data_IF_913506998132
#
_entry.id   IF_913506998132
#
_cell.length_a   1.000
_cell.length_b   1.000
_cell.length_c   1.000
_cell.angle_alpha   90.00
_cell.angle_beta   90.00
_cell.angle_gamma   90.00
#
_symmetry.space_group_name_H-M   'P 1'
#
loop_
_entity.id
_entity.type
_entity.pdbx_description
1 polymer ?
#
# COMPACT_ATOMS: atom_id res chain seq x y z
N UNK A 1 17.24 -34.04 11.03
CA UNK A 1 16.31 -33.25 11.77
C UNK A 1 17.04 -31.59 11.85
N UNK A 2 15.86 -30.41 12.07
CA UNK A 2 15.88 -29.42 12.05
C UNK A 2 16.48 -29.04 13.50
N UNK A 3 17.60 -28.51 14.68
CA UNK A 3 17.62 -28.19 15.67
C UNK A 3 16.84 -26.96 15.96
N UNK A 4 15.43 -27.57 16.59
CA UNK A 4 14.40 -26.32 17.32
C UNK A 4 12.95 -27.47 17.16
N UNK A 5 12.21 -26.76 17.76
CA UNK A 5 10.64 -26.84 17.61
C UNK A 5 10.08 -26.64 16.29
N UNK A 6 10.09 -26.41 15.96
CA UNK A 6 10.05 -25.50 14.05
C UNK A 6 10.44 -26.23 13.09
N UNK A 7 9.69 -27.54 12.62
CA UNK A 7 10.15 -28.06 11.23
C UNK A 7 9.17 -26.53 10.14
N UNK A 8 10.59 -26.29 9.58
CA UNK A 8 10.18 -25.76 8.47
C UNK A 8 9.47 -25.97 7.20
N UNK A 9 9.64 -27.15 7.17
CA UNK A 9 8.06 -27.71 6.00
C UNK A 9 6.58 -27.49 6.67
N UNK A 10 6.93 -27.82 8.71
CA UNK A 10 5.04 -28.07 8.94
C UNK A 10 5.29 -26.10 9.27
N UNK A 11 6.13 -25.30 8.87
CA UNK A 11 5.31 -23.98 9.67
C UNK A 11 5.48 -23.12 8.13
N UNK A 12 5.51 -23.72 7.13
CA UNK A 12 5.86 -22.71 5.79
C UNK A 12 4.47 -21.60 5.53
N UNK A 13 3.13 -21.66 6.27
CA UNK A 13 2.83 -20.71 6.50
C UNK A 13 3.65 -19.15 7.61
N UNK A 14 3.49 -19.88 8.53
CA UNK A 14 4.54 -18.61 9.20
C UNK A 14 5.95 -18.47 8.51
N UNK A 15 6.70 -19.09 8.09
CA UNK A 15 7.57 -18.41 7.01
C UNK A 15 7.06 -17.48 6.00
N UNK A 16 5.90 -18.10 5.11
CA UNK A 16 5.54 -17.06 4.10
C UNK A 16 5.11 -15.94 4.73
N UNK A 17 5.08 -15.73 5.81
CA UNK A 17 4.39 -14.83 6.37
C UNK A 17 5.34 -13.83 6.89
N UNK A 18 6.37 -14.29 7.17
CA UNK A 18 7.76 -13.54 7.50
C UNK A 18 8.17 -12.95 6.29
N UNK A 19 8.18 -13.43 5.31
CA UNK A 19 9.26 -13.36 4.17
C UNK A 19 8.16 -12.33 3.31
N UNK A 20 6.72 -12.50 3.65
CA UNK A 20 6.14 -11.25 2.67
C UNK A 20 5.99 -9.62 3.94
N UNK A 21 6.23 -9.86 4.76
CA UNK A 21 6.44 -9.07 5.60
C UNK A 21 7.62 -8.46 5.73
N UNK A 22 8.84 -8.72 5.61
CA UNK A 22 10.09 -8.15 5.74
C UNK A 22 10.24 -7.78 3.47
N UNK A 23 9.06 -7.50 3.47
CA UNK A 23 9.24 -6.87 1.72
C UNK A 23 10.33 -7.63 0.86
N UNK A 24 10.72 -8.70 0.78
CA UNK A 24 11.57 -9.04 0.62
C UNK A 24 11.05 -9.38 -1.26
N UNK A 25 12.12 -9.66 -2.57
CA UNK A 25 11.43 -9.92 -4.10
C UNK A 25 10.85 -11.28 -3.66
N UNK A 26 9.30 -11.54 -4.55
CA UNK A 26 9.09 -12.61 -4.44
C UNK A 26 9.73 -13.66 -5.74
N UNK A 27 10.92 -13.75 -6.04
CA UNK A 27 11.33 -14.43 -7.27
C UNK A 27 12.14 -15.78 -6.18
N UNK A 28 12.43 -16.62 -7.51
CA UNK A 28 12.91 -17.85 -7.16
C UNK A 28 12.59 -18.39 -5.72
N UNK A 29 13.42 -18.64 -4.91
CA UNK A 29 13.08 -19.03 -3.80
C UNK A 29 12.28 -18.89 -2.32
N UNK A 30 12.31 -17.38 -2.28
CA UNK A 30 11.02 -16.57 -1.83
C UNK A 30 9.48 -17.00 -2.71
N UNK A 31 9.53 -16.84 -3.88
CA UNK A 31 8.44 -17.21 -4.56
C UNK A 31 8.24 -18.63 -4.53
N UNK A 32 8.85 -19.78 -4.16
CA UNK A 32 8.56 -20.79 -3.58
C UNK A 32 7.71 -21.17 -2.25
N UNK A 33 8.81 -21.08 -1.55
CA UNK A 33 8.63 -20.24 -0.12
C UNK A 33 6.88 -20.03 0.19
N UNK A 34 6.75 -18.47 -0.65
CA UNK A 34 5.71 -18.07 -0.06
C UNK A 34 4.29 -18.95 -0.85
N UNK A 35 4.71 -19.52 -2.05
CA UNK A 35 3.30 -20.26 -2.59
C UNK A 35 2.92 -21.43 -1.68
N UNK A 36 3.94 -22.03 -1.20
CA UNK A 36 3.54 -23.52 -0.57
C UNK A 36 3.26 -22.78 0.57
N UNK A 37 3.76 -21.49 1.34
CA UNK A 37 3.38 -21.26 2.66
C UNK A 37 1.37 -20.83 2.43
N UNK A 38 0.99 -19.83 1.30
CA UNK A 38 -0.16 -20.02 1.14
C UNK A 38 -0.99 -21.08 0.83
N UNK A 39 -0.35 -22.04 0.58
CA UNK A 39 -1.35 -23.35 -0.24
C UNK A 39 -1.30 -23.98 1.48
N UNK A 40 -0.73 -23.94 2.30
CA UNK A 40 -0.86 -24.48 3.69
C UNK A 40 -1.50 -23.24 4.71
N UNK A 41 -1.54 -22.09 4.53
CA UNK A 41 -2.89 -21.06 4.95
C UNK A 41 -4.15 -21.17 4.39
N UNK A 42 -4.61 -21.76 3.64
CA UNK A 42 -5.32 -22.09 2.60
C UNK A 42 -5.99 -22.92 3.09
N UNK A 43 -5.25 -24.00 3.42
CA UNK A 43 -6.05 -25.58 3.65
C UNK A 43 -5.72 -26.18 4.94
N UNK A 44 -4.81 -26.12 6.06
CA UNK A 44 -4.78 -26.18 7.26
C UNK A 44 -3.73 -25.25 7.71
N UNK A 45 -3.83 -24.11 8.22
CA UNK A 45 -3.01 -23.28 8.37
C UNK A 45 -2.70 -23.50 9.97
N UNK A 46 -1.41 -23.30 10.70
CA UNK A 46 -1.28 -23.64 11.54
C UNK A 46 -1.98 -22.84 13.10
N UNK A 47 -2.34 -23.10 14.03
CA UNK A 47 -2.83 -23.12 14.79
C UNK A 47 -2.88 -20.80 15.35
N UNK A 48 -1.48 -20.72 15.58
CA UNK A 48 -1.24 -19.49 15.36
C UNK A 48 -1.70 -18.27 14.30
N UNK A 49 -0.79 -18.90 13.27
CA UNK A 49 -1.91 -18.43 11.69
C UNK A 49 -3.47 -18.55 11.16
N UNK A 50 -3.79 -19.01 11.45
CA UNK A 50 -5.21 -19.52 11.95
C UNK A 50 -6.17 -18.33 12.59
N UNK A 51 -5.44 -17.86 13.93
CA UNK A 51 -6.61 -17.52 14.89
C UNK A 51 -5.65 -16.03 14.30
N UNK A 52 -4.80 -15.32 13.83
CA UNK A 52 -4.60 -14.20 13.05
C UNK A 52 -5.29 -14.12 11.90
N UNK A 53 -5.94 -15.30 10.68
CA UNK A 53 -6.55 -15.20 10.10
C UNK A 53 -8.42 -14.81 10.35
N UNK A 54 -8.42 -15.48 11.55
CA UNK A 54 -9.89 -15.09 12.08
C UNK A 54 -9.86 -13.55 12.81
N UNK A 55 -8.85 -12.96 13.51
CA UNK A 55 -9.02 -12.34 13.99
C UNK A 55 -8.65 -10.42 13.08
N UNK A 56 -8.10 -11.33 11.87
CA UNK A 56 -8.38 -10.37 10.60
C UNK A 56 -9.53 -10.49 9.95
N UNK A 57 -10.53 -10.98 10.15
CA UNK A 57 -11.77 -11.44 9.33
C UNK A 57 -11.75 -11.67 7.66
N UNK A 58 -10.86 -12.46 7.50
CA UNK A 58 -10.35 -12.74 6.45
C UNK A 58 -11.24 -14.11 5.84
N UNK A 59 -12.05 -14.12 4.94
CA UNK A 59 -13.03 -15.01 4.53
C UNK A 59 -12.72 -15.32 3.10
N UNK A 60 -12.48 -16.69 2.69
CA UNK A 60 -12.01 -16.31 1.38
C UNK A 60 -10.46 -17.38 1.33
N UNK A 61 -9.70 -17.22 -0.11
CA UNK A 61 -9.03 -17.69 -0.39
C UNK A 61 -7.70 -16.95 0.13
N UNK A 62 -6.17 -16.92 0.92
CA UNK A 62 -5.34 -16.26 1.31
C UNK A 62 -4.61 -16.12 0.36
N UNK A 63 -3.91 -14.57 -0.23
CA UNK A 63 -3.18 -14.48 -0.76
C UNK A 63 -2.08 -13.39 -0.07
N UNK A 64 -0.79 -13.31 -1.02
CA UNK A 64 0.43 -12.27 -0.47
C UNK A 64 -0.38 -10.92 0.06
N UNK A 65 -1.26 -10.02 -1.05
CA UNK A 65 -1.42 -9.18 -0.11
C UNK A 65 -2.19 -9.22 1.26
N UNK A 66 -3.29 -10.36 1.25
CA UNK A 66 -3.55 -10.46 3.07
C UNK A 66 -2.09 -10.57 3.83
N UNK A 67 -1.29 -11.30 3.46
CA UNK A 67 -0.09 -11.49 4.47
C UNK A 67 0.74 -10.31 4.07
N UNK A 68 0.84 -9.43 3.64
CA UNK A 68 1.46 -7.88 3.81
C UNK A 68 1.02 -6.48 4.06
N UNK A 69 -0.62 -7.00 4.35
CA UNK A 69 -0.96 -5.69 4.07
C UNK A 69 -2.15 -5.70 5.97
N UNK A 70 -2.74 -7.12 6.06
CA UNK A 70 -3.45 -7.39 7.60
C UNK A 70 -3.18 -8.60 8.35
N UNK A 71 -1.81 -9.60 7.90
CA UNK A 71 -1.49 -10.37 9.17
C UNK A 71 0.14 -9.71 9.72
N UNK A 72 1.16 -9.09 8.32
CA UNK A 72 1.83 -8.69 8.79
C UNK A 72 2.49 -7.40 10.01
N UNK A 73 0.87 -6.59 9.72
CA UNK A 73 1.03 -5.64 10.44
C UNK A 73 0.04 -5.99 12.15
N UNK A 74 -0.19 -6.48 12.04
CA UNK A 74 -0.60 -7.34 13.01
C UNK A 74 0.60 -8.38 14.30
N UNK A 75 1.33 -8.98 13.36
CA UNK A 75 2.81 -9.23 13.81
C UNK A 75 3.87 -8.05 14.21
N UNK A 76 3.93 -6.87 13.12
CA UNK A 76 4.80 -5.86 13.46
C UNK A 76 4.03 -4.62 14.08
N UNK A 77 2.73 -5.09 14.95
CA UNK A 77 2.58 -4.56 15.87
C UNK A 77 2.75 -4.35 17.99
N UNK A 78 3.68 -5.87 17.18
CA UNK A 78 4.71 -6.01 18.56
C UNK A 78 5.63 -5.22 18.19
N UNK A 79 5.84 -3.92 19.43
CA UNK A 79 7.10 -3.53 18.81
C UNK A 79 8.08 -3.15 19.77
N UNK A 80 7.84 -3.50 20.69
CA UNK A 80 8.96 -3.96 22.09
C UNK A 80 9.09 -5.18 22.68
N UNK A 81 10.05 -5.23 23.47
CA UNK A 81 10.51 -6.73 23.60
C UNK A 81 9.14 -7.73 24.22
N UNK A 82 8.11 -7.27 24.89
CA UNK A 82 7.64 -7.95 25.52
C UNK A 82 6.38 -8.06 24.70
N UNK A 83 6.39 -7.53 23.68
CA UNK A 83 5.95 -7.73 22.51
C UNK A 83 5.57 -8.77 21.57
N UNK A 84 7.23 -8.59 21.24
CA UNK A 84 8.14 -9.86 20.09
C UNK A 84 7.80 -11.08 20.85
N UNK A 85 8.05 -11.01 22.21
CA UNK A 85 7.63 -12.63 23.20
C UNK A 85 6.54 -12.86 22.33
N UNK A 86 4.92 -12.30 22.16
CA UNK A 86 3.65 -12.15 22.17
C UNK A 86 3.78 -12.96 20.90
N UNK A 87 4.27 -12.17 19.51
CA UNK A 87 4.18 -12.60 18.39
C UNK A 87 4.89 -14.07 18.00
N UNK A 88 6.12 -14.48 19.02
CA UNK A 88 6.75 -15.55 18.95
C UNK A 88 5.83 -16.69 19.40
N UNK A 89 5.56 -16.70 20.64
CA UNK A 89 4.67 -17.31 21.40
C UNK A 89 3.15 -18.12 20.71
N UNK A 90 2.26 -16.51 19.96
CA UNK A 90 1.42 -17.32 19.00
C UNK A 90 1.51 -18.25 17.72
N UNK A 91 2.66 -17.30 17.03
CA UNK A 91 3.15 -18.08 16.30
C UNK A 91 3.89 -19.53 16.27
N UNK A 92 4.35 -20.29 17.71
CA UNK A 92 4.58 -21.19 18.05
C UNK A 92 3.36 -22.16 19.27
N UNK A 93 2.45 -21.72 18.83
CA UNK A 93 1.09 -22.32 19.52
C UNK A 93 0.76 -23.25 19.05
N UNK A 94 0.50 -24.45 19.56
CA UNK A 94 0.12 -25.93 19.60
C UNK A 94 -1.32 -26.03 18.85
N UNK A 95 -2.49 -25.17 19.50
CA UNK A 95 -3.74 -24.98 19.26
C UNK A 95 -4.30 -23.45 19.58
N UNK A 96 -5.44 -23.96 18.79
CA UNK A 96 -6.49 -22.58 18.81
C UNK A 96 -6.83 -21.47 20.09
N UNK A 97 -6.80 -22.62 21.29
CA UNK A 97 -7.51 -22.42 22.57
C UNK A 97 -6.35 -21.28 23.35
N UNK A 98 -4.58 -21.86 22.93
CA UNK A 98 -3.64 -21.03 23.47
C UNK A 98 -3.15 -19.65 22.23
N UNK A 99 -3.95 -19.78 20.97
CA UNK A 99 -3.02 -19.05 20.36
C UNK A 99 -4.54 -17.48 19.84
N UNK A 100 -5.49 -17.92 20.02
CA UNK A 100 -6.75 -16.70 19.68
C UNK A 100 -6.11 -16.05 20.96
N UNK A 101 -6.18 -15.79 22.48
CA UNK A 101 -6.32 -14.87 23.28
C UNK A 101 -4.80 -13.73 22.73
N UNK A 102 -3.62 -14.65 22.03
CA UNK A 102 -2.72 -13.85 22.23
C UNK A 102 -2.68 -13.19 20.56
N UNK A 103 -3.60 -13.90 19.93
CA UNK A 103 -4.01 -13.27 18.12
C UNK A 103 -5.15 -11.16 18.46
N UNK A 104 -5.86 -11.90 19.85
CA UNK A 104 -6.36 -11.12 19.97
C UNK A 104 -5.74 -9.78 20.36
N UNK A 105 -5.14 -9.99 21.29
CA UNK A 105 -3.75 -8.56 21.78
C UNK A 105 -3.09 -8.03 20.72
N UNK A 106 -2.40 -9.08 19.86
CA UNK A 106 -1.72 -8.09 18.80
C UNK A 106 -2.73 -7.67 18.01
N UNK A 107 -4.06 -8.16 17.92
CA UNK A 107 -5.11 -7.19 16.89
C UNK A 107 -5.56 -5.99 17.58
N UNK A 108 -5.79 -5.72 18.97
CA UNK A 108 -5.60 -4.42 19.72
C UNK A 108 -4.61 -3.32 19.64
N UNK A 109 -3.63 -4.06 19.56
CA UNK A 109 -2.57 -3.43 19.82
C UNK A 109 -1.87 -2.36 17.78
N UNK A 110 -2.85 -3.37 17.56
CA UNK A 110 -2.47 -3.31 15.97
C UNK A 110 -3.74 -1.85 15.32
N UNK A 111 -5.08 -2.47 16.21
CA UNK A 111 -6.03 -0.77 16.04
C UNK A 111 -5.67 -0.37 16.56
N UNK A 112 -5.09 0.19 17.48
CA UNK A 112 -4.76 1.33 18.38
C UNK A 112 -3.26 2.14 17.71
N UNK A 113 -2.42 1.24 17.22
CA UNK A 113 -1.50 1.67 15.93
C UNK A 113 -2.16 2.27 14.94
N UNK A 114 -3.13 1.85 14.45
CA UNK A 114 -3.95 2.40 13.48
C UNK A 114 -4.89 3.17 13.39
N UNK A 115 -5.63 3.86 14.13
CA UNK A 115 -6.23 4.92 14.94
C UNK A 115 -5.20 5.92 15.23
N UNK A 116 -4.19 5.55 16.12
CA UNK A 116 -3.42 6.70 15.97
C UNK A 116 -2.63 7.68 15.26
N UNK A 117 -2.33 6.48 13.87
CA UNK A 117 -1.77 6.85 12.56
C UNK A 117 -2.99 7.58 11.70
N UNK A 118 -3.68 7.37 11.68
CA UNK A 118 -5.25 8.15 11.28
C UNK A 118 -5.30 9.27 11.59
N UNK A 119 -5.36 9.49 13.00
CA UNK A 119 -5.49 11.02 13.28
C UNK A 119 -4.16 11.81 13.19
N UNK A 120 -3.35 11.44 13.36
CA UNK A 120 -1.66 11.85 12.70
C UNK A 120 -1.85 12.12 11.42
N UNK A 121 -2.46 11.48 10.40
CA UNK A 121 -2.69 11.82 8.79
C UNK A 121 -3.76 12.81 8.76
N UNK A 122 -4.52 12.41 9.69
CA UNK A 122 -6.04 13.67 9.51
C UNK A 122 -5.71 14.73 9.81
N UNK A 123 -4.63 14.97 10.70
CA UNK A 123 -4.38 16.53 11.62
C UNK A 123 -3.13 17.08 10.37
N UNK A 124 -2.42 16.38 9.74
CA UNK A 124 -1.45 16.25 8.92
C UNK A 124 -1.91 16.93 7.35
N UNK A 125 -3.04 16.39 6.82
CA UNK A 125 -4.01 16.78 5.94
C UNK A 125 -4.42 18.51 5.93
N UNK A 126 -4.98 18.83 7.12
CA UNK A 126 -5.61 20.03 7.44
C UNK A 126 -4.19 21.14 6.92
N UNK A 127 -3.64 20.79 7.36
CA UNK A 127 -2.56 21.79 7.33
C UNK A 127 -1.73 21.63 5.97
N UNK A 128 -1.72 20.32 5.18
CA UNK A 128 -1.41 20.65 4.15
C UNK A 128 -2.50 20.86 2.62
N UNK A 129 -3.69 21.04 3.32
CA UNK A 129 -4.54 21.94 2.43
C UNK A 129 -4.02 23.41 2.56
N UNK A 130 -3.52 23.67 3.41
CA UNK A 130 -3.10 25.12 3.61
C UNK A 130 -1.90 25.65 2.87
N UNK A 131 -1.15 24.41 2.69
CA UNK A 131 0.12 24.33 2.20
C UNK A 131 0.07 24.50 0.22
N UNK A 132 0.70 25.55 -0.36
CA UNK A 132 0.23 25.93 -1.77
C UNK A 132 0.89 24.71 -2.47
N UNK A 133 0.15 23.92 -3.48
CA UNK A 133 -0.09 23.10 -4.58
C UNK A 133 1.45 22.84 -4.48
N UNK A 134 2.37 24.05 -4.78
CA UNK A 134 3.56 23.80 -4.95
C UNK A 134 4.50 23.06 -3.62
N UNK A 135 4.58 22.64 -2.72
CA UNK A 135 5.18 22.23 -1.69
C UNK A 135 5.98 21.07 -2.14
N UNK A 136 7.10 20.94 -2.38
CA UNK A 136 8.06 19.22 -2.89
C UNK A 136 7.92 18.29 -1.86
N UNK A 137 7.88 18.94 -0.46
CA UNK A 137 8.20 17.76 0.48
C UNK A 137 6.86 18.11 1.46
N UNK A 138 6.93 17.34 2.72
CA UNK A 138 5.76 17.61 3.69
C UNK A 138 7.00 17.51 4.77
N UNK A 139 6.44 18.76 5.47
CA UNK A 139 7.77 18.96 6.78
C UNK A 139 6.87 19.29 8.04
N UNK A 140 6.54 18.45 9.06
CA UNK A 140 5.06 18.66 9.94
C UNK A 140 5.81 17.61 11.63
N UNK A 141 5.37 18.41 12.59
CA UNK A 141 5.73 18.11 13.75
C UNK A 141 4.45 18.76 14.73
N UNK A 142 3.92 17.56 15.46
CA UNK A 142 3.51 17.64 16.77
C UNK A 142 3.46 17.27 18.04
N UNK A 143 3.77 17.95 19.48
CA UNK A 143 4.07 17.17 20.62
C UNK A 143 3.13 15.78 21.02
N UNK A 144 1.69 15.93 20.44
CA UNK A 144 0.79 14.94 20.42
C UNK A 144 1.30 13.77 19.90
N UNK A 145 2.06 13.42 18.38
CA UNK A 145 2.09 12.60 18.08
C UNK A 145 3.17 11.51 18.08
N UNK A 146 2.55 10.40 18.77
CA UNK A 146 2.96 9.20 19.56
C UNK A 146 4.26 8.62 18.55
N UNK A 147 5.88 8.84 18.98
CA UNK A 147 7.25 8.32 18.27
C UNK A 147 6.95 7.14 17.48
N UNK A 148 6.51 6.08 18.04
CA UNK A 148 5.47 4.71 17.62
C UNK A 148 5.27 4.22 15.99
N UNK A 149 4.42 5.64 15.80
CA UNK A 149 3.47 5.82 14.78
C UNK A 149 3.95 6.68 13.40
N UNK A 150 4.97 7.28 13.79
CA UNK A 150 5.56 8.35 13.03
C UNK A 150 5.84 8.09 11.67
N UNK A 151 6.77 6.28 11.30
CA UNK A 151 7.18 6.31 10.37
C UNK A 151 5.38 5.82 9.41
N UNK A 152 4.84 5.31 10.17
CA UNK A 152 3.74 4.72 9.41
C UNK A 152 2.80 5.83 8.90
N UNK A 153 2.81 7.12 9.38
CA UNK A 153 2.12 7.99 9.25
C UNK A 153 2.74 8.73 8.05
N UNK A 154 4.24 8.83 8.26
CA UNK A 154 5.25 9.31 6.92
C UNK A 154 4.69 9.03 5.69
N UNK A 155 4.41 7.04 5.72
CA UNK A 155 3.98 6.51 4.92
C UNK A 155 3.03 6.66 4.18
N UNK A 156 1.86 6.92 5.02
CA UNK A 156 0.40 7.28 4.17
C UNK A 156 0.33 8.76 4.03
N UNK A 157 1.22 9.34 4.28
CA UNK A 157 1.17 10.17 3.67
C UNK A 157 1.84 11.06 2.26
N UNK A 158 2.91 9.75 2.18
CA UNK A 158 3.87 9.73 1.28
C UNK A 158 2.80 8.82 0.14
N UNK A 159 2.70 8.03 0.07
CA UNK A 159 1.02 7.07 -0.32
C UNK A 159 -0.38 8.14 -1.45
N UNK A 160 -0.38 9.30 -0.06
CA UNK A 160 -1.46 9.78 -0.56
C UNK A 160 -1.09 11.04 -1.48
N UNK A 161 0.34 11.51 -0.43
CA UNK A 161 0.53 13.15 -1.70
C UNK A 161 1.66 12.48 -2.75
N UNK A 162 2.37 11.38 -2.61
CA UNK A 162 3.27 11.43 -2.94
C UNK A 162 4.32 12.48 -3.26
N UNK A 163 4.77 12.61 -2.26
CA UNK A 163 6.05 13.99 -1.94
C UNK A 163 6.71 13.31 -0.79
N UNK A 164 8.32 13.34 -0.52
CA UNK A 164 9.07 13.24 0.70
C UNK A 164 8.67 13.87 1.49
N UNK A 165 8.26 13.01 2.74
CA UNK A 165 7.04 12.87 4.44
C UNK A 165 8.61 13.13 5.20
N UNK A 166 8.63 14.01 6.06
CA UNK A 166 9.23 14.48 7.46
C UNK A 166 8.09 14.54 8.44
N UNK A 167 8.03 13.62 9.41
CA UNK A 167 6.72 13.91 10.48
C UNK A 167 7.56 13.58 12.22
N UNK A 168 7.20 14.83 12.74
CA UNK A 168 8.31 14.78 13.95
C UNK A 168 7.03 14.89 15.62
N UNK A 169 7.65 14.40 16.39
CA UNK A 169 7.40 14.49 17.43
C UNK A 169 8.39 15.49 18.62
N UNK A 170 8.21 16.72 19.47
CA UNK A 170 9.00 16.71 20.31
C UNK A 170 8.68 16.23 21.88
N UNK A 171 9.88 16.29 22.77
CA UNK A 171 10.10 16.09 23.93
C UNK A 171 10.25 17.12 24.75
N UNK A 172 10.20 18.60 24.35
CA UNK A 172 10.78 19.65 24.81
C UNK A 172 11.90 19.90 24.67
N UNK A 173 13.06 19.59 24.36
CA UNK A 173 14.25 20.55 23.94
C UNK A 173 14.84 19.61 22.88
N UNK A 174 14.25 18.60 22.36
CA UNK A 174 14.34 17.92 21.00
C UNK A 174 12.74 17.45 19.92
N UNK A 175 13.19 18.17 18.77
CA UNK A 175 12.50 16.88 17.82
C UNK A 175 13.10 15.58 17.16
N UNK A 176 12.32 14.76 17.67
CA UNK A 176 12.57 13.40 16.84
C UNK A 176 11.77 13.09 16.00
N UNK A 177 12.17 12.80 14.49
CA UNK A 177 11.62 12.64 13.51
C UNK A 177 11.70 11.18 12.50
N UNK A 178 10.86 10.97 11.87
CA UNK A 178 10.70 9.70 11.15
C UNK A 178 9.95 10.39 9.80
N UNK A 179 10.83 10.25 8.82
CA UNK A 179 10.91 10.56 7.19
C UNK A 179 10.58 9.20 6.08
N UNK A 180 9.96 9.20 5.29
CA UNK A 180 9.53 8.31 4.23
C UNK A 180 9.92 8.99 2.48
N UNK A 181 10.26 8.42 1.51
CA UNK A 181 10.36 9.69 0.31
C UNK A 181 9.73 8.21 -0.86
N UNK A 182 10.10 9.08 -1.96
CA UNK A 182 9.81 8.66 -3.18
C UNK A 182 10.67 8.41 -4.46
N UNK A 183 10.37 7.55 -5.17
CA UNK A 183 11.30 7.51 -5.92
C UNK A 183 12.39 8.98 -6.69
N UNK A 184 13.39 8.52 -7.17
CA UNK A 184 13.81 10.29 -7.27
C UNK A 184 14.52 10.70 -6.59
N UNK A 185 13.78 10.53 -4.87
CA UNK A 185 14.35 11.37 -4.02
C UNK A 185 14.95 10.85 -2.96
N UNK A 186 16.29 10.99 -2.69
CA UNK A 186 17.22 10.13 -1.83
C UNK A 186 17.46 10.97 -0.28
N UNK A 187 16.86 10.15 0.62
CA UNK A 187 16.61 11.08 2.34
C UNK A 187 17.76 11.40 2.99
N UNK A 188 19.19 10.13 2.43
CA UNK A 188 19.95 9.69 3.07
C UNK A 188 20.78 11.13 2.69
N UNK A 189 20.86 11.51 1.45
CA UNK A 189 21.46 12.63 0.57
C UNK A 189 21.24 13.77 1.25
N UNK A 190 19.76 14.04 1.50
CA UNK A 190 19.28 15.13 2.18
C UNK A 190 19.64 15.22 3.56
N UNK A 191 19.77 14.18 4.40
CA UNK A 191 19.84 14.73 5.49
C UNK A 191 21.65 14.77 5.67
N UNK A 192 21.95 14.60 4.75
CA UNK A 192 23.85 15.18 4.73
C UNK A 192 23.80 16.43 4.07
N UNK A 193 23.21 17.36 3.73
CA UNK A 193 22.71 18.52 3.31
C UNK A 193 22.55 19.37 4.72
N UNK A 194 21.53 19.05 5.23
CA UNK A 194 21.35 19.31 6.49
C UNK A 194 21.92 18.97 7.86
N UNK A 195 22.67 18.02 7.41
CA UNK A 195 23.53 17.83 8.97
C UNK A 195 24.36 18.29 9.89
N UNK A 196 24.54 19.79 9.55
CA UNK A 196 24.95 20.45 10.73
C UNK A 196 24.26 21.53 11.39
N UNK A 197 22.63 21.18 11.32
CA UNK A 197 21.31 21.38 12.12
C UNK A 197 21.07 20.42 12.92
N UNK A 198 21.16 18.87 12.56
CA UNK A 198 20.96 17.55 13.07
C UNK A 198 21.84 17.05 14.10
N UNK A 199 20.86 16.77 14.98
CA UNK A 199 21.98 15.98 16.64
C UNK A 199 22.18 14.82 16.07
N UNK A 200 21.14 13.88 15.56
CA UNK A 200 21.43 12.87 14.80
C UNK A 200 20.51 12.18 14.25
N UNK A 201 21.03 11.40 13.16
CA UNK A 201 20.48 10.95 11.94
C UNK A 201 20.98 9.89 11.29
N UNK A 202 20.16 9.29 10.59
CA UNK A 202 20.28 7.96 9.71
C UNK A 202 19.25 7.32 9.34
N UNK A 203 19.77 6.56 8.09
CA UNK A 203 18.27 5.65 7.20
C UNK A 203 19.17 5.24 5.60
N UNK A 204 18.71 5.11 5.29
CA UNK A 204 18.66 4.88 4.02
C UNK A 204 17.84 5.69 2.65
N UNK A 205 18.04 5.69 1.21
CA UNK A 205 17.38 6.25 0.16
C UNK A 205 15.41 6.40 0.88
N UNK A 206 15.03 5.56 1.10
CA UNK A 206 13.52 5.51 1.40
C UNK A 206 12.91 5.47 2.42
N UNK A 207 13.46 5.35 4.16
CA UNK A 207 13.19 5.72 5.02
C UNK A 207 14.86 5.97 5.69
N UNK A 208 14.36 6.99 6.78
CA UNK A 208 15.00 7.73 7.95
C UNK A 208 14.81 7.74 9.40
N UNK A 209 15.74 8.15 10.30
CA UNK A 209 14.98 8.38 11.50
C UNK A 209 16.22 10.09 11.72
N UNK A 210 15.93 10.67 12.60
CA UNK A 210 16.44 12.22 12.32
C UNK A 210 15.87 12.95 14.07
N UNK A 211 16.77 13.56 14.45
CA UNK A 211 16.70 14.33 15.60
C UNK A 211 17.46 15.45 15.35
N UNK A 212 16.72 16.94 15.97
CA UNK A 212 17.36 18.21 16.06
C UNK A 212 16.96 18.93 17.05
N UNK A 213 17.75 19.38 17.68
CA UNK A 213 17.38 20.89 19.33
C UNK A 213 16.08 21.57 18.35
N UNK A 214 14.89 21.75 19.18
CA UNK A 214 13.67 22.53 19.72
C UNK A 214 14.05 23.78 18.76
N UNK A 215 15.41 24.44 19.13
CA UNK A 215 15.89 25.56 18.98
C UNK A 215 16.36 26.16 17.51
N UNK A 216 16.25 24.39 16.62
CA UNK A 216 16.42 24.62 14.92
C UNK A 216 15.33 24.16 14.18
N UNK A 217 14.62 23.79 14.98
CA UNK A 217 13.66 22.98 14.16
C UNK A 217 13.16 23.82 12.98
N UNK A 218 13.07 25.21 13.32
CA UNK A 218 12.58 25.58 12.12
C UNK A 218 13.68 26.22 10.41
N UNK A 219 14.90 26.11 11.14
CA UNK A 219 15.67 26.32 10.51
C UNK A 219 16.25 24.64 9.46
N UNK A 220 15.68 23.53 9.63
CA UNK A 220 15.62 22.68 9.51
C UNK A 220 14.66 22.52 8.24
N UNK A 221 13.73 22.61 8.89
CA UNK A 221 12.36 22.40 8.06
C UNK A 221 12.66 23.56 6.86
N UNK A 222 13.28 25.06 6.87
CA UNK A 222 13.74 25.15 5.56
C UNK A 222 15.13 24.95 4.68
N UNK A 223 15.77 23.92 5.71
CA UNK A 223 16.91 23.25 4.82
C UNK A 223 15.72 22.09 3.55
N UNK A 224 15.04 21.59 4.50
CA UNK A 224 14.34 20.22 3.97
C UNK A 224 13.69 20.98 3.07
N UNK A 225 12.92 21.74 2.76
CA UNK A 225 12.17 22.51 1.17
C UNK A 225 13.35 22.99 0.23
N UNK A 226 14.19 23.40 0.69
CA UNK A 226 14.84 24.23 -0.10
C UNK A 226 15.36 23.54 -0.49
N UNK A 227 16.30 22.00 -0.08
CA UNK A 227 17.05 20.79 -0.86
C UNK A 227 15.58 19.83 -1.82
N UNK A 228 14.72 19.97 -1.19
CA UNK A 228 13.52 19.18 -2.30
C UNK A 228 13.07 20.58 -3.65
N UNK A 229 12.61 21.38 -3.39
CA UNK A 229 12.58 22.49 -4.36
C UNK A 229 13.23 22.46 -4.99
N UNK A 230 14.89 22.12 -5.19
CA UNK A 230 15.85 22.45 -5.99
C UNK A 230 16.04 20.99 -6.87
N UNK A 231 14.88 19.91 -6.62
CA UNK A 231 15.68 18.31 -6.81
C UNK A 231 14.21 18.30 -7.52
N UNK A 232 13.13 18.55 -6.91
CA UNK A 232 11.84 17.78 -7.37
C UNK A 232 11.04 18.90 -8.19
N UNK A 233 10.93 18.65 -9.39
CA UNK A 233 10.03 19.18 -10.98
C UNK A 233 8.76 18.60 -10.72
N UNK A 234 7.76 19.87 -11.18
CA UNK A 234 6.33 19.36 -11.21
C UNK A 234 6.18 17.87 -11.48
N UNK A 235 6.47 17.26 -12.12
CA UNK A 235 6.55 16.04 -13.07
C UNK A 235 6.71 14.65 -11.99
N UNK A 236 7.78 15.07 -11.00
CA UNK A 236 8.32 14.14 -9.94
C UNK A 236 7.05 14.07 -9.08
N UNK A 237 5.72 14.81 -8.56
CA UNK A 237 4.46 14.32 -8.14
C UNK A 237 3.47 13.36 -8.71
N UNK A 238 3.84 13.03 -9.77
CA UNK A 238 3.28 11.97 -10.00
C UNK A 238 3.40 10.34 -9.99
N UNK A 239 2.72 9.67 -9.45
CA UNK A 239 3.47 8.37 -9.08
C UNK A 239 3.66 7.62 -10.68
N UNK A 240 4.52 7.08 -10.81
CA UNK A 240 4.72 6.31 -12.31
C UNK A 240 3.90 4.98 -12.17
N UNK A 241 2.85 4.86 -13.20
CA UNK A 241 2.11 3.33 -13.21
C UNK A 241 2.24 2.63 -14.56
N UNK A 242 3.27 1.73 -14.13
CA UNK A 242 3.34 0.79 -15.21
C UNK A 242 2.82 -0.62 -15.68
N UNK A 243 2.52 -0.27 -16.84
CA UNK A 243 1.51 -0.87 -17.46
C UNK A 243 2.23 -2.01 -18.63
N UNK A 244 1.69 -3.57 -18.41
CA UNK A 244 2.14 -4.47 -18.72
C UNK A 244 2.40 -4.74 -20.40
N UNK A 245 0.52 -4.81 -20.73
CA UNK A 245 -0.02 -4.80 -22.07
C UNK A 245 -1.40 -4.33 -22.31
N UNK A 246 -1.67 -3.70 -23.38
CA UNK A 246 -2.82 -2.80 -23.74
C UNK A 246 -3.57 -4.15 -24.07
N UNK A 247 -4.94 -3.71 -23.89
CA UNK A 247 -6.28 -5.14 -24.19
C UNK A 247 -7.54 -3.96 -24.52
N UNK A 248 -7.95 -4.94 -25.30
CA UNK A 248 -9.77 -4.49 -25.57
C UNK A 248 -10.81 -5.03 -24.65
N UNK A 249 -11.15 -4.99 -24.73
CA UNK A 249 -12.44 -5.26 -23.94
C UNK A 249 -13.11 -6.81 -24.19
N UNK A 250 -12.94 -7.14 -25.92
CA UNK A 250 -13.31 -8.45 -26.00
C UNK A 250 -12.72 -9.66 -25.98
N UNK A 251 -11.34 -9.23 -25.67
CA UNK A 251 -10.18 -10.02 -24.95
C UNK A 251 -10.51 -10.67 -23.69
N UNK A 252 -11.33 -9.41 -22.65
CA UNK A 252 -10.95 -9.73 -21.56
C UNK A 252 -12.42 -10.75 -20.82
N UNK A 253 -11.47 -11.77 -20.93
CA UNK A 253 -12.08 -13.40 -20.88
C UNK A 253 -11.82 -13.77 -19.17
N UNK A 254 -12.76 -14.16 -18.28
CA UNK A 254 -12.13 -15.03 -17.09
C UNK A 254 -10.72 -16.17 -17.59
N UNK A 255 -10.51 -16.76 -18.67
CA UNK A 255 -9.44 -17.86 -18.97
C UNK A 255 -8.15 -16.72 -18.86
N UNK A 256 -8.52 -15.23 -19.30
CA UNK A 256 -6.93 -14.28 -19.16
C UNK A 256 -6.76 -14.12 -17.63
N UNK A 257 -7.86 -13.68 -16.78
CA UNK A 257 -7.53 -13.82 -15.39
C UNK A 257 -6.92 -14.51 -15.25
N UNK A 258 -7.51 -16.28 -15.14
CA UNK A 258 -6.97 -17.37 -14.85
C UNK A 258 -5.14 -17.63 -14.96
N UNK A 259 -4.96 -17.34 -16.14
CA UNK A 259 -3.62 -17.07 -16.97
C UNK A 259 -2.58 -16.29 -16.24
N UNK A 260 -3.20 -14.88 -15.78
CA UNK A 260 -2.74 -13.80 -14.77
C UNK A 260 -2.69 -14.36 -13.41
N UNK A 261 -3.33 -15.32 -13.30
CA UNK A 261 -3.17 -15.60 -11.67
C UNK A 261 -2.21 -17.12 -11.26
N UNK A 262 -1.69 -17.62 -12.71
CA UNK A 262 -0.82 -18.51 -12.48
C UNK A 262 0.46 -18.04 -12.22
N UNK A 263 0.67 -16.85 -12.52
CA UNK A 263 2.00 -15.19 -11.99
C UNK A 263 1.78 -15.03 -10.43
N UNK A 264 0.62 -15.55 -9.32
CA UNK A 264 0.82 -15.21 -8.78
C UNK A 264 1.64 -15.89 -7.62
N UNK A 265 2.02 -15.86 -6.17
CA UNK A 265 1.86 -14.49 -5.64
C UNK A 265 2.37 -13.80 -5.75
N UNK A 266 1.18 -12.48 -5.93
CA UNK A 266 2.31 -10.86 -6.42
C UNK A 266 2.60 -10.42 -5.21
N UNK A 267 3.54 -9.15 -5.35
CA UNK A 267 4.13 -8.70 -4.17
C UNK A 267 5.73 -7.65 -5.02
N UNK A 268 6.53 -7.93 -4.03
CA UNK A 268 7.67 -7.26 -4.27
C UNK A 268 8.22 -7.88 -5.33
N UNK A 269 8.90 -7.45 -6.59
CA UNK A 269 10.03 -8.04 -7.54
C UNK A 269 8.85 -8.70 -8.20
N UNK A 270 7.36 -9.23 -7.64
CA UNK A 270 6.68 -9.59 -8.45
C UNK A 270 5.44 -9.08 -8.86
N UNK A 271 5.01 -7.60 -8.62
CA UNK A 271 3.68 -7.30 -8.96
C UNK A 271 2.60 -7.88 -9.94
N UNK A 272 1.40 -7.65 -9.51
CA UNK A 272 0.22 -7.95 -10.31
C UNK A 272 0.48 -7.39 -11.57
N UNK A 273 0.15 -7.83 -12.83
CA UNK A 273 0.09 -7.14 -13.93
C UNK A 273 -1.50 -6.35 -14.17
N UNK A 274 -0.93 -5.39 -14.84
CA UNK A 274 -2.25 -4.12 -14.69
C UNK A 274 -2.06 -3.69 -16.15
N UNK A 275 -3.35 -3.83 -17.32
CA UNK A 275 -3.38 -3.94 -18.36
C UNK A 275 -4.21 -2.14 -18.72
N UNK A 276 -4.41 -2.23 -19.96
CA UNK A 276 -4.64 -0.70 -20.47
C UNK A 276 -5.44 -0.85 -21.75
N UNK A 277 -6.67 -0.43 -21.41
CA UNK A 277 -7.37 0.22 -22.66
C UNK A 277 -7.67 1.62 -22.92
N UNK A 278 -7.59 2.13 -24.14
CA UNK A 278 -7.59 3.44 -24.78
C UNK A 278 -8.83 3.71 -25.19
N UNK A 279 -8.94 4.72 -25.42
CA UNK A 279 -10.94 5.21 -25.72
C UNK A 279 -11.73 4.92 -25.36
N UNK A 280 -11.81 3.87 -24.04
CA UNK A 280 -12.97 3.72 -23.63
C UNK A 280 -14.05 4.74 -23.13
N UNK A 281 -14.85 4.61 -23.28
CA UNK A 281 -16.36 5.65 -23.39
C UNK A 281 -16.93 5.20 -22.32
N UNK A 282 -17.26 5.69 -21.70
CA UNK A 282 -18.11 6.04 -20.59
C UNK A 282 -19.52 5.78 -20.98
N UNK A 283 -20.35 4.79 -21.17
CA UNK A 283 -21.66 4.43 -21.36
C UNK A 283 -22.29 4.82 -19.96
N UNK A 284 -21.95 4.38 -18.57
CA UNK A 284 -22.68 5.34 -17.15
C UNK A 284 -21.74 5.12 -16.33
N UNK A 285 -22.22 6.00 -15.09
CA UNK A 285 -21.18 6.05 -14.41
C UNK A 285 -22.38 6.34 -12.63
N UNK A 286 -21.78 5.05 -11.79
CA UNK A 286 -22.77 5.16 -10.66
C UNK A 286 -21.91 4.71 -9.44
N UNK A 287 -22.37 5.14 -8.17
CA UNK A 287 -21.60 4.99 -6.81
C UNK A 287 -22.32 3.72 -6.30
N UNK A 288 -21.30 2.92 -5.36
CA UNK A 288 -22.12 2.03 -4.79
C UNK A 288 -21.36 2.17 -3.31
N UNK A 289 -22.49 0.64 -2.78
CA UNK A 289 -21.77 0.49 -1.02
C UNK A 289 -23.18 1.40 -0.45
N UNK A 290 -22.80 1.50 1.08
CA UNK A 290 -24.07 1.84 1.67
C UNK A 290 -24.08 2.95 1.65
N UNK A 291 -22.74 3.97 2.30
CA UNK A 291 -22.25 5.25 2.05
C UNK A 291 -22.04 5.76 0.46
N UNK A 292 -22.87 5.27 -0.40
CA UNK A 292 -22.07 5.42 -1.95
C UNK A 292 -20.72 5.66 -2.09
N UNK A 293 -19.88 5.37 -1.24
CA UNK A 293 -18.10 5.65 -1.37
C UNK A 293 -17.48 5.31 -2.75
N UNK A 294 -17.75 4.38 -2.81
CA UNK A 294 -17.13 3.26 -3.95
C UNK A 294 -17.88 3.90 -5.74
N UNK A 295 -17.04 3.48 -6.58
CA UNK A 295 -17.12 4.14 -8.07
C UNK A 295 -17.39 2.98 -9.04
N UNK A 296 -18.16 2.99 -9.80
CA UNK A 296 -18.83 1.86 -10.58
C UNK A 296 -18.77 2.92 -12.09
N UNK A 297 -18.10 2.27 -12.93
CA UNK A 297 -18.25 2.88 -14.26
C UNK A 297 -18.51 1.23 -15.28
N UNK A 298 -19.39 1.77 -16.00
CA UNK A 298 -19.32 0.70 -17.36
C UNK A 298 -18.93 1.87 -18.79
N UNK A 299 -18.12 1.01 -19.10
CA UNK A 299 -17.21 1.15 -20.22
C UNK A 299 -17.33 0.78 -21.27
N UNK A 300 -17.32 1.35 -22.80
CA UNK A 300 -17.29 0.79 -23.77
C UNK A 300 -16.36 1.03 -25.07
N UNK A 301 -15.49 -0.07 -25.58
CA UNK A 301 -14.73 0.47 -26.15
C UNK A 301 -15.49 -0.14 -28.11
N UNK A 302 -14.49 -0.43 -28.87
CA UNK A 302 -15.05 -0.75 -30.31
C UNK A 302 -15.00 -2.14 -30.44
N UNK A 303 -14.58 -2.71 -29.72
CA UNK A 303 -14.73 -4.29 -29.47
C UNK A 303 -16.42 -4.64 -28.50
N UNK A 304 -16.00 -4.19 -27.09
CA UNK A 304 -17.72 -4.69 -26.48
C UNK A 304 -17.40 -3.95 -25.03
N UNK A 305 -18.31 -4.18 -23.75
CA UNK A 305 -18.30 -3.11 -22.70
C UNK A 305 -17.75 -4.50 -22.22
N UNK A 306 -17.12 -3.14 -20.58
CA UNK A 306 -17.05 -4.02 -19.39
C UNK A 306 -17.27 -3.14 -18.33
N UNK A 307 -17.43 -3.76 -17.03
CA UNK A 307 -17.89 -2.70 -15.78
C UNK A 307 -16.49 -3.05 -15.02
N UNK A 308 -16.19 -1.73 -14.78
CA UNK A 308 -15.22 -1.29 -14.03
C UNK A 308 -15.11 -0.90 -12.31
N UNK A 309 -14.62 -1.21 -11.67
CA UNK A 309 -14.59 -0.41 -10.00
C UNK A 309 -13.41 0.07 -9.38
N UNK A 310 -13.45 0.82 -8.67
CA UNK A 310 -12.72 1.42 -8.02
C UNK A 310 -13.47 1.92 -6.69
N UNK A 311 -12.64 1.67 -5.44
CA UNK A 311 -13.05 1.37 -3.72
C UNK A 311 -13.35 3.13 -3.79
N UNK A 312 -13.47 3.28 -2.69
CA UNK A 312 -13.06 4.85 -1.94
C UNK A 312 -12.63 6.04 -3.05
N UNK A 313 -13.61 5.88 -4.30
CA UNK A 313 -13.56 7.11 -5.32
C UNK A 313 -14.62 7.16 -5.75
N UNK A 314 -16.11 6.85 -4.86
CA UNK A 314 -16.89 7.46 -5.14
C UNK A 314 -17.33 9.09 -5.81
N UNK A 315 -16.24 9.81 -4.76
CA UNK A 315 -16.51 11.37 -4.96
C UNK A 315 -15.92 12.13 -6.24
N UNK A 316 -15.72 10.87 -7.30
CA UNK A 316 -14.59 11.07 -8.79
C UNK A 316 -16.33 11.38 -9.64
N UNK A 317 -17.20 10.94 -9.67
CA UNK A 317 -18.78 10.46 -10.23
C UNK A 317 -18.84 11.59 -11.07
N UNK A 318 -18.87 12.67 -10.54
CA UNK A 318 -19.79 13.91 -10.80
C UNK A 318 -18.75 14.51 -12.35
N UNK A 319 -17.47 13.71 -12.46
CA UNK A 319 -16.44 14.48 -12.84
C UNK A 319 -15.89 13.44 -14.39
N UNK A 320 -16.99 12.19 -14.28
CA UNK A 320 -16.96 11.71 -15.09
C UNK A 320 -18.44 11.06 -15.62
N UNK A 321 -18.55 12.14 -16.65
CA UNK A 321 -19.98 12.06 -17.39
C UNK A 321 -19.64 10.90 -18.28
N UNK A 322 -21.22 10.64 -19.00
CA UNK A 322 -21.34 9.53 -19.89
C UNK A 322 -21.15 10.13 -21.67
N UNK A 323 -20.23 9.68 -22.59
CA UNK A 323 -19.80 9.72 -23.26
C UNK A 323 -18.39 10.26 -23.66
N UNK A 324 -17.82 10.80 -22.19
CA UNK A 324 -16.13 11.00 -21.85
C UNK A 324 -15.50 10.00 -22.91
N UNK A 325 -14.53 10.22 -23.09
CA UNK A 325 -13.32 8.58 -23.25
C UNK A 325 -12.44 8.92 -22.23
N UNK A 326 -11.78 7.70 -21.68
CA UNK A 326 -10.67 7.81 -20.97
C UNK A 326 -9.79 6.35 -21.89
N UNK A 327 -8.46 6.56 -21.52
CA UNK A 327 -7.39 5.28 -21.21
C UNK A 327 -7.80 5.03 -19.55
N UNK A 328 -7.96 4.21 -19.54
CA UNK A 328 -8.27 3.38 -18.63
C UNK A 328 -7.19 1.91 -17.89
N UNK A 329 -6.32 2.06 -16.77
CA UNK A 329 -5.76 1.53 -16.42
C UNK A 329 -6.26 0.49 -15.31
N UNK A 330 -5.88 -0.69 -15.16
CA UNK A 330 -6.59 -1.97 -14.54
C UNK A 330 -5.84 -3.32 -14.02
N UNK A 331 -6.71 -3.64 -12.93
CA UNK A 331 -6.09 -5.06 -12.49
C UNK A 331 -7.70 -5.92 -12.98
N UNK A 332 -7.50 -7.42 -13.33
CA UNK A 332 -8.69 -8.22 -13.80
C UNK A 332 -9.21 -8.81 -12.54
N UNK A 333 -10.50 -8.82 -11.90
CA UNK A 333 -10.96 -9.21 -10.78
C UNK A 333 -11.98 -9.99 -11.55
N UNK A 334 -12.49 -11.55 -10.99
CA UNK A 334 -13.33 -12.50 -11.54
C UNK A 334 -13.86 -12.89 -10.22
N UNK A 335 -15.06 -12.07 -10.05
CA UNK A 335 -16.08 -12.71 -8.94
C UNK A 335 -16.67 -13.78 -9.47
N UNK A 336 -17.47 -14.93 -8.44
CA UNK A 336 -19.02 -15.40 -8.77
C UNK A 336 -19.68 -15.21 -8.60
N UNK A 337 -20.93 -15.06 -9.13
CA UNK A 337 -22.41 -14.94 -9.03
C UNK A 337 -23.51 -15.64 -9.25
N UNK A 338 -23.70 -16.51 -8.53
CA UNK A 338 -24.61 -17.95 -9.13
C UNK A 338 -24.25 -18.61 -10.05
N UNK A 339 -22.84 -18.73 -9.76
CA UNK A 339 -21.89 -19.92 -10.48
C UNK A 339 -21.75 -19.69 -11.50
N UNK A 340 -22.01 -17.97 -12.11
CA UNK A 340 -21.47 -17.83 -12.96
C UNK A 340 -20.07 -16.85 -12.77
N UNK A 341 -19.17 -16.78 -13.61
CA UNK A 341 -17.75 -16.10 -13.48
C UNK A 341 -17.92 -14.70 -14.39
N UNK A 342 -18.30 -13.54 -12.64
CA UNK A 342 -18.26 -12.28 -13.71
C UNK A 342 -16.82 -12.03 -13.86
N UNK A 343 -16.37 -11.44 -15.10
CA UNK A 343 -15.01 -10.46 -14.84
C UNK A 343 -15.40 -9.08 -14.80
N UNK A 344 -14.41 -8.14 -13.66
CA UNK A 344 -14.50 -6.83 -13.51
C UNK A 344 -13.40 -6.29 -13.81
N UNK A 345 -13.12 -5.14 -14.36
CA UNK A 345 -11.97 -4.53 -14.06
C UNK A 345 -11.79 -3.12 -12.67
N UNK A 346 -11.06 -3.73 -11.93
CA UNK A 346 -10.25 -2.92 -10.57
C UNK A 346 -9.50 -1.95 -11.11
N UNK A 347 -10.28 -0.84 -11.38
CA UNK A 347 -8.87 0.52 -11.39
C UNK A 347 -8.35 0.85 -10.92
N UNK A 348 -7.38 1.14 -11.06
CA UNK A 348 -6.02 1.64 -10.63
C UNK A 348 -5.74 2.90 -11.21
N UNK A 349 -5.78 3.31 -12.28
CA UNK A 349 -5.83 4.85 -12.89
C UNK A 349 -6.78 4.91 -13.79
N UNK A 350 -7.08 6.39 -14.36
CA UNK A 350 -7.72 6.70 -16.02
C UNK A 350 -7.31 8.07 -15.89
N UNK A 351 -7.19 8.46 -17.21
CA UNK A 351 -6.87 9.93 -17.57
C UNK A 351 -7.53 10.18 -18.78
N UNK A 352 -8.10 10.92 -19.21
CA UNK A 352 -8.70 11.82 -20.88
C UNK A 352 -7.85 10.71 -21.37
N UNK A 353 -8.51 10.40 -22.72
CA UNK A 353 -8.17 9.82 -23.64
C UNK A 353 -7.14 10.66 -24.49
N UNK A 354 -6.16 10.52 -24.87
CA UNK A 354 -5.13 11.42 -25.27
C UNK A 354 -5.43 11.11 -26.98
N UNK A 355 -5.69 12.13 -27.65
CA UNK A 355 -5.79 11.55 -28.79
C UNK A 355 -4.60 11.59 -30.13
N UNK A 356 -4.62 10.54 -30.54
CA UNK A 356 -3.43 10.46 -31.45
C UNK A 356 -2.94 11.32 -32.44
N UNK A 357 -1.66 12.00 -32.17
CA UNK A 357 -0.98 12.98 -32.59
C UNK A 357 -1.26 13.23 -33.87
N UNK A 358 -1.32 12.21 -34.62
CA UNK A 358 -1.73 12.33 -35.86
C UNK A 358 -3.11 11.48 -36.05
N UNK A 359 -3.80 11.83 -36.78
CA UNK A 359 -5.18 11.59 -37.25
C UNK A 359 -4.99 11.93 -38.53
N UNK A 360 -5.42 10.24 -39.45
CA UNK A 360 -5.27 10.30 -40.90
C UNK A 360 -5.94 11.55 -41.61
N UNK A 361 -5.66 12.16 -42.59
CA UNK A 361 -6.00 13.19 -43.26
C UNK A 361 -7.73 12.43 -44.24
N UNK A 362 -8.66 12.42 -43.47
CA UNK A 362 -10.02 12.32 -44.68
C UNK A 362 -10.75 10.62 -44.24
N UNK A 363 -11.53 10.74 -43.06
CA UNK A 363 -12.81 9.80 -43.31
C UNK A 363 -13.76 10.78 -44.34
#
# INVERSE_FOLDING_TARGET
AFPGRLDPAQSLDAVALGTVADVVPLHGENRAIVRAGLQRLNQAPGAGCAALLAVAGISGPVTAEHLAFQLGPRINAAGRMEDAMLALELLMSDNRESADPLAQRLQDQNAQRQQLTAEIVREAKLQVEELDNAAAVIVMGAASWPLGVLGLAASRLVEEFYRPTFVFNTDGDEWRGSARSIEGFHLVDCLHDCAPLLHRFGGHAMAAGLTVRSSRFAELKGCLEAYAAARLNGDAFSRPVRIEASAAFADLKPSLHHEIQMLSPFGIGNREPLLLSREAEIVRTETFGADRRHLRLHLRDRTASAEAIAFDKGAAAPHLPAGRRLDVVYALQCDRWDGLDRLRLHLRDLRPAAQPALVLAGV
#
